data_IF_150528138701
#
_entry.id   IF_150528138701
#
_cell.length_a   1.000
_cell.length_b   1.000
_cell.length_c   1.000
_cell.angle_alpha   90.00
_cell.angle_beta   90.00
_cell.angle_gamma   90.00
#
_symmetry.space_group_name_H-M   'P 1'
#
loop_
_entity.id
_entity.type
_entity.pdbx_description
1 polymer ?
#
# COMPACT_ATOMS: atom_id res chain seq x y z
N UNK A 1 32.16 -17.09 58.49
CA UNK A 1 32.09 -15.69 57.88
C UNK A 1 31.89 -16.29 56.45
N UNK A 2 30.47 -16.42 55.76
CA UNK A 2 29.84 -16.81 55.33
C UNK A 2 29.63 -15.69 53.63
N UNK A 3 30.66 -15.98 52.86
CA UNK A 3 30.29 -15.38 51.47
C UNK A 3 28.86 -16.12 50.51
N UNK A 4 28.15 -15.05 50.34
CA UNK A 4 26.85 -14.87 49.46
C UNK A 4 27.84 -13.94 48.23
N UNK A 5 27.69 -15.28 47.24
CA UNK A 5 28.10 -15.15 45.97
C UNK A 5 26.64 -14.52 45.61
N UNK A 6 26.83 -13.71 44.63
CA UNK A 6 25.81 -12.55 44.42
C UNK A 6 25.98 -12.90 42.44
N UNK A 7 25.59 -13.86 42.07
CA UNK A 7 25.63 -13.76 40.34
C UNK A 7 24.53 -13.36 39.76
N UNK A 8 25.01 -11.95 39.50
CA UNK A 8 24.01 -10.89 38.25
C UNK A 8 24.01 -11.85 37.12
N UNK A 9 22.77 -12.14 37.18
CA UNK A 9 22.41 -12.54 36.22
C UNK A 9 21.94 -11.75 34.63
N UNK A 10 23.23 -11.58 33.51
CA UNK A 10 23.22 -10.50 32.76
C UNK A 10 21.95 -10.64 31.69
N UNK A 11 20.57 -9.95 31.71
CA UNK A 11 19.59 -10.21 30.98
C UNK A 11 19.96 -9.70 29.96
N UNK A 12 20.60 -9.92 28.96
CA UNK A 12 21.17 -10.00 27.24
C UNK A 12 19.94 -9.54 26.68
N UNK A 13 19.91 -8.00 26.72
CA UNK A 13 18.27 -7.58 25.75
C UNK A 13 19.08 -7.79 24.26
N UNK A 14 18.80 -8.98 23.81
CA UNK A 14 19.48 -8.87 22.12
C UNK A 14 17.92 -8.44 21.79
N UNK A 15 18.74 -6.80 21.10
CA UNK A 15 17.91 -5.81 20.02
C UNK A 15 18.83 -6.43 18.98
N UNK A 16 17.39 -7.18 18.35
CA UNK A 16 17.38 -7.63 16.97
C UNK A 16 17.02 -6.67 16.08
N UNK A 17 18.00 -6.03 15.14
CA UNK A 17 17.82 -5.02 14.05
C UNK A 17 16.80 -5.55 13.67
N UNK A 18 15.19 -4.86 13.88
CA UNK A 18 14.54 -5.51 12.85
C UNK A 18 14.60 -4.99 11.70
N UNK A 19 14.63 -6.08 10.70
CA UNK A 19 15.00 -6.28 9.02
C UNK A 19 13.53 -6.10 8.59
N UNK A 20 13.45 -4.74 6.80
CA UNK A 20 12.46 -4.83 6.22
C UNK A 20 13.23 -4.54 5.14
N UNK A 21 12.37 -4.75 4.14
CA UNK A 21 12.60 -5.25 2.52
C UNK A 21 11.12 -4.15 1.90
N UNK A 22 11.61 -3.22 1.08
CA UNK A 22 10.44 -2.10 0.46
C UNK A 22 10.78 -2.53 -1.03
N UNK A 23 9.45 -3.03 -1.64
CA UNK A 23 9.43 -2.97 -3.00
C UNK A 23 8.86 -2.18 -3.96
N UNK A 24 9.39 -0.93 -4.48
CA UNK A 24 8.60 0.04 -5.02
C UNK A 24 8.69 -0.09 -6.30
N UNK A 25 6.70 -0.08 -6.70
CA UNK A 25 6.49 -0.20 -8.04
C UNK A 25 6.40 1.46 -8.53
N UNK A 26 7.06 1.82 -9.47
CA UNK A 26 7.38 3.11 -10.34
C UNK A 26 7.28 3.23 -11.48
N UNK A 27 6.62 3.73 -12.34
CA UNK A 27 5.87 4.48 -13.72
C UNK A 27 4.93 2.95 -14.01
N UNK A 28 4.23 2.29 -13.14
CA UNK A 28 3.01 1.18 -13.67
C UNK A 28 2.11 1.62 -14.44
N UNK A 29 1.66 1.51 -15.74
CA UNK A 29 0.71 1.80 -16.37
C UNK A 29 -0.18 0.87 -16.31
N UNK A 30 -1.78 1.39 -16.51
CA UNK A 30 -3.07 0.13 -16.67
C UNK A 30 -3.06 -0.52 -17.66
N UNK A 31 -2.61 -0.83 -18.39
CA UNK A 31 -2.36 -1.15 -20.23
C UNK A 31 -2.89 -2.61 -20.28
N UNK A 32 -2.65 -3.27 -18.72
CA UNK A 32 -2.81 -4.71 -18.88
C UNK A 32 -2.60 -5.68 -19.25
N UNK A 33 -1.52 -4.90 -20.20
CA UNK A 33 -1.12 -5.93 -21.42
C UNK A 33 0.65 -6.70 -20.65
N UNK A 34 1.05 -5.79 -19.36
CA UNK A 34 2.36 -6.21 -18.67
C UNK A 34 2.21 -7.53 -17.90
N UNK A 35 2.27 -8.41 -18.43
CA UNK A 35 2.94 -9.90 -17.57
C UNK A 35 3.48 -9.91 -16.51
N UNK A 36 4.75 -8.87 -16.57
CA UNK A 36 6.15 -8.83 -15.71
C UNK A 36 6.16 -7.15 -15.75
N UNK A 37 6.36 -6.45 -14.24
CA UNK A 37 6.75 -5.30 -14.10
C UNK A 37 7.32 -5.70 -12.70
N UNK A 38 8.55 -4.27 -12.78
CA UNK A 38 9.64 -4.42 -11.15
C UNK A 38 10.09 -5.67 -10.94
N UNK A 39 10.08 -6.72 -11.67
CA UNK A 39 9.97 -8.26 -10.91
C UNK A 39 9.38 -9.25 -10.42
N UNK A 40 8.08 -8.49 -10.38
CA UNK A 40 6.26 -9.00 -10.33
C UNK A 40 6.17 -9.60 -11.87
N UNK A 41 5.05 -11.06 -11.78
CA UNK A 41 4.81 -11.32 -12.56
C UNK A 41 3.79 -10.78 -12.54
N UNK A 42 2.46 -10.04 -13.36
CA UNK A 42 1.69 -9.60 -13.09
C UNK A 42 1.01 -10.37 -14.40
N UNK A 43 -0.48 -11.02 -13.49
CA UNK A 43 -2.00 -11.34 -14.54
C UNK A 43 -2.69 -10.62 -15.18
N UNK A 44 -3.09 -11.09 -16.43
CA UNK A 44 -3.59 -10.20 -17.06
C UNK A 44 -4.59 -9.61 -16.08
N UNK A 45 -5.61 -8.53 -16.31
CA UNK A 45 -6.68 -8.16 -15.72
C UNK A 45 -7.99 -9.00 -15.57
N UNK A 46 -8.16 -9.12 -14.79
CA UNK A 46 -9.75 -10.08 -14.47
C UNK A 46 -10.57 -9.18 -14.37
N UNK A 47 -12.06 -9.27 -15.34
CA UNK A 47 -13.21 -8.61 -14.77
C UNK A 47 -13.54 -9.34 -13.29
N UNK A 48 -14.02 -8.67 -12.37
CA UNK A 48 -14.58 -8.61 -11.28
C UNK A 48 -16.35 -7.87 -11.41
N UNK A 49 -17.31 -8.28 -11.67
CA UNK A 49 -18.11 -7.09 -12.12
C UNK A 49 -18.09 -6.09 -12.96
N UNK A 50 -17.50 -4.69 -12.51
CA UNK A 50 -17.16 -4.07 -13.44
C UNK A 50 -16.40 -3.23 -13.46
N UNK A 51 -15.72 -3.66 -12.13
CA UNK A 51 -13.93 -3.61 -12.35
C UNK A 51 -13.20 -4.38 -12.59
N UNK A 52 -11.74 -4.22 -12.80
CA UNK A 52 -10.59 -4.65 -13.04
C UNK A 52 -9.49 -4.97 -12.04
N UNK A 53 -9.27 -6.50 -11.65
CA UNK A 53 -8.04 -7.02 -11.10
C UNK A 53 -7.00 -7.07 -11.52
N UNK A 54 -5.86 -6.67 -10.92
CA UNK A 54 -4.47 -7.29 -11.34
C UNK A 54 -3.75 -8.01 -10.47
N UNK A 55 -3.96 -9.11 -10.23
CA UNK A 55 -3.14 -9.77 -9.53
C UNK A 55 -1.41 -10.02 -9.39
N UNK A 56 -0.74 -9.33 -8.39
CA UNK A 56 0.97 -9.42 -8.58
C UNK A 56 1.48 -10.04 -8.05
N UNK A 57 2.94 -10.99 -8.09
CA UNK A 57 3.21 -11.86 -7.58
C UNK A 57 4.79 -11.91 -8.00
N UNK A 58 5.24 -11.97 -6.75
CA UNK A 58 7.05 -12.21 -6.66
C UNK A 58 7.30 -12.88 -5.90
N UNK A 59 8.59 -14.10 -6.08
CA UNK A 59 9.27 -14.96 -5.65
C UNK A 59 10.53 -14.70 -5.35
N UNK A 60 11.41 -15.13 -4.54
CA UNK A 60 12.65 -14.96 -4.40
C UNK A 60 13.15 -14.29 -2.62
N UNK A 61 14.29 -14.67 -3.04
CA UNK A 61 14.62 -14.00 -1.53
C UNK A 61 14.50 -12.67 -1.54
N UNK A 62 13.15 -12.11 -0.46
CA UNK A 62 12.96 -10.89 0.05
C UNK A 62 12.90 -10.56 0.76
N UNK A 63 13.44 -11.17 1.70
CA UNK A 63 13.29 -10.65 3.44
C UNK A 63 15.64 -10.47 3.27
N UNK A 64 15.76 -10.71 2.59
CA UNK A 64 17.36 -10.89 2.20
C UNK A 64 18.29 -11.94 3.50
N UNK A 65 17.62 -12.94 3.86
CA UNK A 65 17.60 -13.63 4.76
C UNK A 65 17.55 -15.38 4.08
N UNK A 66 18.25 -16.55 4.80
CA UNK A 66 18.50 -17.31 4.48
C UNK A 66 18.70 -17.59 3.33
N UNK A 67 18.64 -19.14 3.01
CA UNK A 67 18.75 -19.91 1.12
C UNK A 67 17.40 -19.59 0.72
N UNK A 68 16.11 -19.97 1.46
CA UNK A 68 14.72 -20.27 1.06
C UNK A 68 14.06 -19.14 0.43
N UNK A 69 13.03 -19.11 -0.31
CA UNK A 69 12.33 -18.40 -1.72
C UNK A 69 11.43 -18.01 -0.31
N UNK A 70 10.92 -16.86 -0.70
CA UNK A 70 9.48 -16.20 0.06
C UNK A 70 8.62 -16.06 -1.45
N UNK A 71 7.04 -15.60 -1.33
CA UNK A 71 6.86 -15.30 -1.93
C UNK A 71 5.41 -14.05 -1.41
N UNK A 72 5.65 -12.94 -2.48
CA UNK A 72 4.52 -11.91 -2.00
C UNK A 72 3.35 -11.41 -3.24
N UNK A 73 2.38 -11.40 -2.85
CA UNK A 73 1.15 -11.17 -3.78
C UNK A 73 0.57 -10.29 -3.31
N UNK A 74 0.26 -9.74 -3.90
CA UNK A 74 -1.40 -8.78 -4.08
C UNK A 74 -2.29 -8.61 -4.75
N UNK A 75 -3.63 -7.63 -4.94
CA UNK A 75 -4.52 -7.55 -5.52
C UNK A 75 -4.35 -6.12 -6.24
N UNK A 76 -4.56 -5.53 -7.01
CA UNK A 76 -4.26 -3.92 -7.49
C UNK A 76 -5.92 -3.99 -8.41
N UNK A 77 -6.94 -3.18 -7.50
CA UNK A 77 -8.46 -3.26 -8.07
C UNK A 77 -8.29 -1.94 -9.09
N UNK A 78 -8.91 -1.33 -9.70
CA UNK A 78 -9.43 -0.29 -10.73
C UNK A 78 -10.88 -0.62 -10.61
N UNK A 79 -11.28 1.02 -10.18
CA UNK A 79 -12.68 1.36 -10.37
C UNK A 79 -13.03 1.90 -11.39
N UNK A 80 -13.96 2.62 -11.92
CA UNK A 80 -14.17 3.59 -12.43
C UNK A 80 -15.52 4.12 -12.10
N UNK A 81 -15.86 5.49 -12.49
CA UNK A 81 -17.37 6.01 -11.73
C UNK A 81 -17.70 7.29 -13.61
N UNK A 82 -18.94 7.48 -13.77
CA UNK A 82 -19.14 8.63 -14.48
C UNK A 82 -20.08 9.09 -13.58
N UNK A 83 -20.42 10.24 -14.02
CA UNK A 83 -21.44 11.43 -13.54
C UNK A 83 -20.99 11.50 -12.10
N UNK A 84 -20.01 11.46 -11.55
CA UNK A 84 -19.45 12.03 -10.21
C UNK A 84 -19.34 13.65 -10.16
N UNK A 85 -19.72 14.06 -8.86
CA UNK A 85 -19.98 15.58 -8.52
C UNK A 85 -18.97 15.89 -7.49
N UNK A 86 -18.72 16.93 -7.56
CA UNK A 86 -18.03 17.95 -6.67
C UNK A 86 -18.99 18.64 -5.89
N UNK A 87 -18.62 18.68 -4.54
CA UNK A 87 -19.62 19.63 -3.70
C UNK A 87 -18.67 20.43 -2.28
N UNK A 88 -17.54 21.52 -3.05
CA UNK A 88 -16.60 21.32 -2.05
C UNK A 88 -16.94 21.45 -0.10
N UNK A 89 -16.09 20.72 0.30
CA UNK A 89 -14.87 19.95 -0.27
C UNK A 89 -15.04 18.36 -0.60
N UNK A 90 -16.17 17.83 -1.04
CA UNK A 90 -16.54 16.87 -1.09
C UNK A 90 -16.90 16.16 -2.60
N UNK A 91 -16.51 15.09 -2.97
CA UNK A 91 -16.52 14.47 -4.48
C UNK A 91 -18.08 13.13 -4.02
N UNK A 92 -18.88 13.63 -4.33
CA UNK A 92 -19.65 12.29 -4.57
C UNK A 92 -19.26 11.33 -6.23
N UNK A 93 -18.72 10.54 -5.93
CA UNK A 93 -18.94 8.99 -6.80
C UNK A 93 -19.61 9.07 -7.91
N UNK A 94 -20.26 8.37 -9.02
CA UNK A 94 -21.26 8.72 -9.66
C UNK A 94 -21.54 7.46 -9.75
N UNK A 95 -22.20 6.81 -10.96
CA UNK A 95 -22.39 5.51 -11.30
C UNK A 95 -20.94 4.44 -11.59
N UNK A 96 -20.99 3.80 -11.30
CA UNK A 96 -20.04 2.41 -11.46
C UNK A 96 -20.16 2.53 -13.30
N UNK A 97 -18.89 2.24 -13.75
CA UNK A 97 -18.50 1.94 -15.74
C UNK A 97 -17.66 0.58 -15.30
N UNK A 98 -18.31 -0.04 -16.49
CA UNK A 98 -17.93 -1.68 -16.50
C UNK A 98 -16.41 -1.66 -17.64
N UNK A 99 -15.35 -1.53 -16.92
CA UNK A 99 -13.97 -1.79 -17.73
C UNK A 99 -13.42 -3.08 -17.95
N UNK A 100 -14.51 -4.07 -18.01
CA UNK A 100 -14.20 -5.40 -18.67
C UNK A 100 -14.45 -5.46 -20.31
N UNK A 101 -14.50 -4.30 -21.02
CA UNK A 101 -14.24 -4.46 -22.50
C UNK A 101 -13.52 -3.43 -23.05
N UNK A 102 -12.99 -2.44 -22.26
CA UNK A 102 -11.95 -1.28 -22.43
C UNK A 102 -10.54 -1.71 -22.66
N UNK A 103 -10.03 -0.90 -23.77
CA UNK A 103 -8.33 -1.01 -23.83
C UNK A 103 -8.10 0.32 -22.88
N UNK A 104 -7.24 -0.10 -21.76
CA UNK A 104 -7.16 0.78 -21.16
C UNK A 104 -5.90 1.34 -20.81
N UNK A 105 -5.38 2.09 -21.85
CA UNK A 105 -3.75 2.82 -21.57
C UNK A 105 -3.53 3.63 -20.65
N UNK A 106 -4.92 3.91 -19.84
CA UNK A 106 -4.65 4.88 -18.56
C UNK A 106 -6.16 4.79 -18.26
N UNK A 107 -6.07 5.18 -16.38
CA UNK A 107 -6.93 5.05 -16.07
C UNK A 107 -8.13 5.14 -15.90
N UNK A 108 -8.32 5.84 -16.94
CA UNK A 108 -10.32 6.17 -17.00
C UNK A 108 -11.24 5.58 -17.39
N UNK A 109 -12.05 6.02 -16.86
CA UNK A 109 -13.69 4.59 -17.67
C UNK A 109 -13.54 4.23 -19.21
N UNK A 110 -12.86 5.36 -20.19
CA UNK A 110 -13.26 5.17 -21.20
C UNK A 110 -11.55 4.95 -21.55
N UNK A 111 -10.78 5.03 -20.90
CA UNK A 111 -9.05 4.90 -20.86
C UNK A 111 -8.60 6.21 -20.68
N UNK A 112 -9.17 7.32 -21.24
CA UNK A 112 -9.01 8.97 -20.35
C UNK A 112 -10.24 9.28 -19.27
N UNK A 113 -9.69 10.01 -18.80
CA UNK A 113 -10.58 10.83 -17.70
C UNK A 113 -11.70 11.98 -18.25
N UNK A 114 -12.41 11.81 -18.83
CA UNK A 114 -13.08 12.91 -18.72
C UNK A 114 -14.27 13.88 -17.35
N UNK A 115 -14.77 14.72 -18.30
CA UNK A 115 -15.01 15.99 -16.80
C UNK A 115 -16.73 15.26 -16.09
N UNK A 116 -16.90 15.37 -14.87
CA UNK A 116 -17.45 14.51 -14.06
C UNK A 116 -16.99 12.51 -13.99
N UNK A 117 -15.75 12.67 -14.47
CA UNK A 117 -15.60 11.24 -14.07
C UNK A 117 -14.62 10.28 -13.59
N UNK A 118 -14.55 9.60 -12.67
CA UNK A 118 -13.50 9.36 -12.20
C UNK A 118 -12.78 8.04 -11.66
N UNK A 119 -12.31 7.76 -11.48
CA UNK A 119 -11.28 6.61 -10.98
C UNK A 119 -10.91 6.05 -9.37
N UNK A 120 -10.72 4.82 -9.15
CA UNK A 120 -10.25 4.37 -7.54
C UNK A 120 -9.64 3.20 -8.01
N UNK A 121 -8.51 3.10 -7.03
CA UNK A 121 -7.47 2.51 -6.97
C UNK A 121 -7.21 1.89 -5.34
N UNK A 122 -6.89 0.70 -5.58
CA UNK A 122 -6.75 0.18 -4.18
C UNK A 122 -6.02 -1.12 -4.10
N UNK A 123 -5.26 -1.04 -3.23
CA UNK A 123 -4.41 -2.45 -3.29
C UNK A 123 -5.26 -3.57 -1.98
N UNK A 124 -5.39 -4.76 -2.50
CA UNK A 124 -6.31 -5.57 -1.64
C UNK A 124 -5.50 -7.27 -1.33
N UNK A 125 -5.93 -8.05 -0.69
CA UNK A 125 -5.61 -9.70 -0.30
C UNK A 125 -3.61 -9.55 -0.53
N UNK A 126 -2.85 -8.41 0.36
CA UNK A 126 -1.47 -8.88 0.46
C UNK A 126 -1.51 -10.18 1.27
N UNK A 127 -0.91 -10.58 0.61
CA UNK A 127 -0.32 -11.84 1.51
C UNK A 127 1.48 -12.00 1.49
N UNK A 128 2.00 -12.19 2.47
CA UNK A 128 3.22 -12.77 2.30
C UNK A 128 3.82 -14.26 2.43
N UNK A 129 4.44 -14.75 2.02
CA UNK A 129 4.68 -16.12 2.65
C UNK A 129 6.79 -16.10 2.83
N UNK A 130 6.83 -15.91 4.12
CA UNK A 130 8.12 -16.22 4.18
C UNK A 130 8.90 -17.83 3.86
N UNK A 131 9.71 -18.12 3.26
CA UNK A 131 10.41 -19.66 3.29
C UNK A 131 10.80 -19.94 4.58
N UNK A 132 11.36 -19.16 5.17
CA UNK A 132 11.94 -19.27 6.76
C UNK A 132 11.00 -19.42 7.66
N UNK A 133 9.23 -19.08 7.76
CA UNK A 133 8.85 -19.18 8.53
C UNK A 133 9.29 -18.85 9.88
N UNK A 134 9.63 -16.98 9.78
CA UNK A 134 9.79 -16.36 10.82
C UNK A 134 8.89 -15.22 11.09
N UNK A 135 8.03 -15.27 10.83
CA UNK A 135 6.74 -14.61 11.02
C UNK A 135 6.46 -13.27 10.00
N UNK A 136 7.43 -13.29 9.01
CA UNK A 136 6.95 -11.86 8.54
C UNK A 136 6.13 -11.45 7.54
N UNK A 137 5.39 -9.85 7.84
CA UNK A 137 3.98 -9.96 7.32
C UNK A 137 4.49 -8.41 6.58
N UNK A 138 3.75 -8.34 5.39
CA UNK A 138 3.86 -7.35 3.99
C UNK A 138 2.64 -6.16 4.66
N UNK A 139 3.12 -4.99 4.57
CA UNK A 139 1.80 -3.73 4.57
C UNK A 139 2.09 -3.01 4.13
N UNK A 140 1.14 -2.67 2.93
CA UNK A 140 1.10 -1.23 1.77
C UNK A 140 1.26 0.18 2.53
N UNK A 141 2.02 0.57 1.72
CA UNK A 141 3.03 1.77 2.64
C UNK A 141 2.12 2.90 1.73
N UNK A 142 1.37 2.58 0.69
CA UNK A 142 0.52 3.51 -0.19
C UNK A 142 0.52 4.02 -1.24
N UNK A 143 0.05 4.11 -2.61
CA UNK A 143 0.21 5.25 -3.63
C UNK A 143 1.02 6.40 -3.38
N UNK A 144 1.63 6.69 -3.80
CA UNK A 144 2.92 8.15 -3.84
C UNK A 144 2.90 8.97 -4.98
N UNK A 145 2.98 8.40 -6.30
CA UNK A 145 2.73 9.37 -7.12
C UNK A 145 1.90 8.57 -8.30
N UNK A 146 1.31 9.28 -8.97
CA UNK A 146 0.40 8.97 -10.18
C UNK A 146 0.25 9.99 -11.39
N UNK A 147 1.08 10.11 -12.33
CA UNK A 147 1.12 10.97 -13.63
C UNK A 147 -0.07 11.53 -14.11
N UNK A 148 -0.21 12.44 -14.51
CA UNK A 148 -1.21 13.74 -15.27
C UNK A 148 -0.37 13.89 -16.75
N UNK A 149 -1.22 13.65 -17.51
CA UNK A 149 -0.83 13.49 -19.43
C UNK A 149 -1.85 14.80 -20.13
N UNK A 150 -1.65 14.77 -20.86
CA UNK A 150 -3.11 15.56 -21.53
C UNK A 150 -3.83 16.60 -20.71
N UNK A 151 -5.34 16.69 -21.01
CA UNK A 151 -6.04 18.25 -20.68
C UNK A 151 -5.70 19.45 -21.34
N UNK A 152 -6.62 20.16 -20.76
CA UNK A 152 -5.94 22.03 -20.78
C UNK A 152 -5.17 21.87 -19.91
N UNK A 153 -3.76 22.75 -19.87
CA UNK A 153 -2.74 22.45 -19.06
C UNK A 153 -2.50 23.46 -17.76
N UNK A 154 -4.10 23.74 -17.70
CA UNK A 154 -4.58 24.29 -16.43
C UNK A 154 -5.28 23.82 -15.34
N UNK A 155 -6.02 22.37 -15.83
CA UNK A 155 -7.32 21.72 -15.59
C UNK A 155 -7.56 21.15 -13.98
N UNK A 156 -7.66 21.60 -13.15
CA UNK A 156 -8.22 21.21 -11.93
C UNK A 156 -8.58 19.37 -11.54
N UNK A 157 -7.92 18.76 -10.65
CA UNK A 157 -8.87 17.31 -10.38
C UNK A 157 -8.69 17.49 -8.53
N UNK A 158 -9.97 16.58 -8.64
CA UNK A 158 -9.73 16.42 -7.10
C UNK A 158 -9.41 14.89 -6.86
N UNK A 159 -8.10 14.93 -5.73
CA UNK A 159 -7.94 14.07 -4.87
C UNK A 159 -8.62 13.65 -3.91
N UNK A 160 -9.01 12.22 -3.63
CA UNK A 160 -10.03 11.79 -2.21
C UNK A 160 -11.51 11.82 -2.48
N UNK A 161 -12.49 11.42 -1.86
CA UNK A 161 -13.65 11.07 -1.64
C UNK A 161 -13.99 12.77 -0.49
N UNK A 162 -14.00 12.66 0.90
CA UNK A 162 -14.24 13.34 1.73
C UNK A 162 -13.06 14.29 1.58
N UNK A 163 -13.45 15.72 2.11
CA UNK A 163 -12.04 16.71 2.44
C UNK A 163 -11.18 16.44 0.80
N UNK A 164 -11.76 15.79 0.02
CA UNK A 164 -11.03 15.91 -1.27
C UNK A 164 -9.71 17.23 -1.78
N UNK A 165 -8.52 16.55 -2.03
CA UNK A 165 -7.76 17.78 -1.95
C UNK A 165 -8.00 18.46 -3.48
N UNK A 166 -8.31 19.39 -3.59
CA UNK A 166 -8.25 20.38 -5.14
C UNK A 166 -6.99 20.36 -5.63
N UNK A 167 -6.18 19.68 -6.57
CA UNK A 167 -4.98 19.98 -7.60
C UNK A 167 -5.22 20.59 -8.45
N UNK A 168 -4.63 22.25 -8.17
CA UNK A 168 -4.65 23.16 -9.35
C UNK A 168 -3.26 23.13 -10.48
N UNK A 169 -3.76 23.09 -11.89
CA UNK A 169 -2.94 23.42 -13.13
C UNK A 169 -2.32 21.88 -12.95
N UNK A 170 -2.07 20.63 -12.45
CA UNK A 170 -1.51 19.45 -12.82
C UNK A 170 -0.54 19.81 -11.71
N UNK A 171 -0.59 19.87 -10.72
CA UNK A 171 0.20 19.50 -9.75
C UNK A 171 0.57 18.35 -8.63
N UNK A 172 1.17 17.67 -7.95
CA UNK A 172 0.97 16.56 -7.21
C UNK A 172 0.14 16.29 -6.71
N UNK A 173 -0.52 15.03 -6.13
CA UNK A 173 -1.30 14.97 -4.56
C UNK A 173 -0.42 14.80 -3.59
N UNK A 174 -0.75 15.04 -2.45
CA UNK A 174 0.12 14.86 -1.32
C UNK A 174 0.17 13.45 -0.49
N UNK A 175 0.29 12.47 -1.11
CA UNK A 175 0.57 10.99 -0.65
C UNK A 175 1.67 11.02 0.88
N UNK A 176 1.46 9.56 0.53
CA UNK A 176 1.11 8.07 0.59
C UNK A 176 -0.25 8.19 1.02
N UNK A 177 -1.04 7.96 0.10
CA UNK A 177 -2.69 6.98 0.04
C UNK A 177 -2.76 6.04 0.21
N UNK A 178 -3.90 5.22 1.18
CA UNK A 178 -4.13 3.73 1.31
C UNK A 178 -5.05 3.50 -0.22
N UNK A 179 -6.04 4.41 -0.29
CA UNK A 179 -7.03 4.23 -1.49
C UNK A 179 -7.12 5.53 -2.22
N UNK A 180 -6.35 5.27 -3.65
CA UNK A 180 -6.25 6.59 -4.26
C UNK A 180 -7.48 6.75 -5.00
N UNK A 181 -8.49 8.25 -5.31
CA UNK A 181 -9.60 8.79 -5.66
C UNK A 181 -9.01 9.50 -6.52
N UNK A 182 -9.34 9.80 -8.15
CA UNK A 182 -9.68 11.08 -8.50
C UNK A 182 -10.75 11.28 -9.54
N UNK A 183 -11.13 12.58 -9.30
CA UNK A 183 -12.10 12.89 -10.12
C UNK A 183 -11.73 14.06 -11.01
N UNK A 184 -11.92 14.08 -12.70
CA UNK A 184 -11.64 14.99 -13.46
C UNK A 184 -12.75 16.22 -13.57
N UNK A 185 -12.62 17.73 -13.29
CA UNK A 185 -13.34 18.36 -13.72
C UNK A 185 -13.16 19.21 -15.42
N UNK A 186 -12.33 17.97 -16.11
CA UNK A 186 -11.86 18.73 -17.59
C UNK A 186 -12.12 17.54 -18.24
N UNK A 187 -12.19 17.08 -19.92
CA UNK A 187 -12.24 15.93 -20.47
C UNK A 187 -11.22 15.73 -20.60
N UNK A 188 -10.50 14.71 -21.18
CA UNK A 188 -8.95 14.10 -22.01
C UNK A 188 -7.98 14.16 -20.90
N UNK A 189 -8.33 14.13 -19.71
CA UNK A 189 -7.19 14.10 -18.78
C UNK A 189 -6.68 12.36 -18.63
N UNK A 190 -5.60 12.23 -18.87
CA UNK A 190 -4.96 11.23 -18.89
C UNK A 190 -3.78 10.61 -17.49
N UNK A 191 -4.76 9.68 -16.47
CA UNK A 191 -3.90 9.14 -15.30
C UNK A 191 -2.92 7.70 -16.09
N UNK A 192 -1.70 7.81 -15.87
CA UNK A 192 -0.86 6.90 -16.11
C UNK A 192 0.21 6.78 -14.71
N UNK A 193 1.50 5.75 -15.03
CA UNK A 193 2.86 5.86 -14.25
C UNK A 193 1.80 5.97 -12.82
N UNK A 194 1.58 5.01 -12.31
CA UNK A 194 1.41 4.65 -10.73
C UNK A 194 2.58 4.07 -10.10
N UNK A 195 2.47 4.90 -8.55
CA UNK A 195 3.92 4.90 -8.15
C UNK A 195 3.37 4.28 -6.86
N UNK A 196 3.60 3.36 -5.84
CA UNK A 196 3.40 2.79 -4.94
C UNK A 196 4.65 1.83 -4.38
N UNK A 197 4.33 1.38 -3.16
CA UNK A 197 5.41 0.59 -2.39
C UNK A 197 4.50 -0.59 -1.22
N UNK A 198 4.91 -1.42 -0.86
CA UNK A 198 4.84 -2.64 -0.33
C UNK A 198 6.18 -3.06 0.39
N UNK A 199 6.18 -2.99 1.75
CA UNK A 199 7.20 -3.26 2.58
C UNK A 199 7.06 -4.22 3.44
N UNK A 200 8.00 -5.57 3.37
CA UNK A 200 7.82 -7.04 4.39
C UNK A 200 8.40 -6.02 5.43
N UNK A 201 8.18 -6.80 6.47
CA UNK A 201 9.17 -6.68 7.86
C UNK A 201 9.09 -7.66 8.52
N UNK A 202 9.78 -8.12 9.52
CA UNK A 202 9.53 -9.03 10.63
C UNK A 202 8.10 -8.34 11.54
N UNK A 203 7.16 -9.40 11.50
CA UNK A 203 6.63 -8.77 12.14
C UNK A 203 6.97 -9.04 14.09
N UNK A 204 6.65 -7.67 14.29
CA UNK A 204 7.20 -7.43 15.96
C UNK A 204 6.03 -7.72 16.74
N UNK A 205 6.77 -8.69 17.49
CA UNK A 205 4.88 -9.75 18.59
C UNK A 205 5.02 -8.80 19.31
N UNK A 206 3.55 -8.25 19.23
CA UNK A 206 3.17 -7.33 20.43
C UNK A 206 3.62 -7.42 21.83
N UNK A 207 4.31 -6.60 22.67
CA UNK A 207 4.92 -7.13 24.31
C UNK A 207 3.71 -7.84 24.46
N UNK A 208 4.26 -8.99 24.71
CA UNK A 208 3.02 -9.65 25.33
C UNK A 208 2.59 -9.34 26.73
N UNK A 209 1.21 -9.59 27.23
CA UNK A 209 0.71 -8.87 28.45
C UNK A 209 1.53 -9.47 29.55
N UNK A 210 1.97 -10.80 29.29
CA UNK A 210 3.16 -11.50 30.58
C UNK A 210 4.59 -10.97 30.70
N UNK A 211 4.90 -10.04 29.12
CA UNK A 211 6.27 -9.40 29.62
C UNK A 211 5.96 -8.27 30.29
N UNK A 212 4.31 -7.58 30.19
CA UNK A 212 4.26 -5.89 31.31
C UNK A 212 4.18 -6.80 32.38
N UNK A 213 3.57 -7.68 32.72
CA UNK A 213 3.17 -8.21 34.04
C UNK A 213 4.76 -8.94 34.62
N UNK A 214 5.96 -9.52 33.83
CA UNK A 214 6.76 -9.94 34.35
C UNK A 214 7.95 -8.45 34.75
N UNK A 215 7.65 -7.34 33.48
CA UNK A 215 8.56 -6.05 34.04
C UNK A 215 7.95 -5.65 35.65
N UNK A 216 6.28 -5.13 35.36
CA UNK A 216 5.38 -4.84 36.64
C UNK A 216 5.99 -5.75 37.69
N UNK A 217 6.18 -6.95 37.75
CA UNK A 217 6.41 -7.96 39.14
C UNK A 217 8.05 -7.60 39.36
N UNK A 218 8.85 -7.40 38.23
CA UNK A 218 10.22 -6.91 38.60
C UNK A 218 10.38 -5.63 39.36
N UNK A 219 9.84 -4.57 38.98
CA UNK A 219 9.48 -3.35 39.38
C UNK A 219 9.19 -3.46 41.26
N UNK A 220 8.13 -4.55 41.37
CA UNK A 220 6.91 -4.50 42.80
C UNK A 220 8.98 -4.96 43.51
N UNK A 221 9.68 -5.85 43.02
CA UNK A 221 10.48 -6.43 43.78
C UNK A 221 11.61 -5.82 44.00
N UNK A 222 12.30 -4.96 43.32
CA UNK A 222 12.71 -3.90 43.21
C UNK A 222 12.43 -2.68 43.96
N UNK A 223 11.23 -2.35 44.29
CA UNK A 223 10.61 -1.02 45.19
C UNK A 223 10.65 -2.20 46.32
N UNK A 224 10.69 -3.85 46.70
CA UNK A 224 10.55 -4.17 47.98
C UNK A 224 11.95 -4.13 48.09
N UNK A 225 12.78 -4.21 48.09
CA UNK A 225 14.47 -4.58 47.94
C UNK A 225 15.56 -2.98 48.44
N UNK A 226 14.41 -2.09 48.17
CA UNK A 226 14.90 -0.36 48.68
C UNK A 226 14.26 0.26 49.80
N UNK A 227 13.25 -0.50 50.80
CA UNK A 227 12.85 -0.51 52.13
C UNK A 227 13.85 -1.73 52.81
#
# INVERSE_FOLDING_TARGET
MKKILYTAGTCLLATGLAQSATFAITNWDGNGSDTTFSGFAVSAAVADGNDLIYTWTRSGNLDGMGPANDTLSFDLRHEAFTGSSYSSPNVTLGNSHDLGGVSLQHFGPGGDLDNNQSFRLSIENIVFTQGEALGWEATFDGFSDINRFGGSGTADYYFGTTGAETVVGGGNFTGPVQVLTVTSTTANSRFRNLDFAITTAEAIPEPSSAALVGLGGLALILRRRRS
#
